data_IF_934556947130
#
_entry.id   IF_934556947130
#
_cell.length_a   1.000
_cell.length_b   1.000
_cell.length_c   1.000
_cell.angle_alpha   90.00
_cell.angle_beta   90.00
_cell.angle_gamma   90.00
#
_symmetry.space_group_name_H-M   'P 1'
#
loop_
_entity.id
_entity.type
_entity.pdbx_description
1 polymer ?
#
# COMPACT_ATOMS: atom_id res chain seq x y z
N UNK A 1 -4.39 -20.30 -7.40
CA UNK A 1 -3.81 -18.79 -7.75
C UNK A 1 -4.22 -18.16 -6.54
N UNK A 2 -3.42 -17.38 -5.96
CA UNK A 2 -3.73 -16.53 -4.69
C UNK A 2 -4.48 -15.74 -5.48
N UNK A 3 -5.14 -15.41 -4.48
CA UNK A 3 -6.38 -14.35 -4.72
C UNK A 3 -5.61 -12.68 -4.54
N UNK A 4 -5.17 -12.28 -5.38
CA UNK A 4 -5.08 -10.99 -5.58
C UNK A 4 -5.95 -9.72 -4.62
N UNK A 5 -5.05 -9.16 -3.64
CA UNK A 5 -5.37 -8.51 -2.61
C UNK A 5 -5.99 -7.35 -3.57
N UNK A 6 -5.70 -6.69 -4.28
CA UNK A 6 -5.67 -5.72 -5.41
C UNK A 6 -7.37 -5.92 -6.73
N UNK A 7 -7.95 -5.28 -5.71
CA UNK A 7 -9.72 -5.31 -6.20
C UNK A 7 -9.30 -4.47 -7.90
N UNK A 8 -11.06 -4.75 -8.56
CA UNK A 8 -10.78 -3.99 -9.61
C UNK A 8 -11.44 -2.39 -9.66
N UNK A 9 -12.21 -2.54 -8.42
CA UNK A 9 -12.54 -1.29 -7.85
C UNK A 9 -11.15 -0.48 -7.29
N UNK A 10 -10.61 -0.88 -6.70
CA UNK A 10 -8.97 -0.28 -5.99
C UNK A 10 -8.38 0.03 -7.61
N UNK A 11 -8.63 -0.59 -8.75
CA UNK A 11 -7.87 -0.61 -9.97
C UNK A 11 -8.83 1.42 -11.15
N UNK A 12 -10.48 0.76 -10.38
CA UNK A 12 -10.92 2.20 -10.74
C UNK A 12 -10.62 3.65 -9.88
N UNK A 13 -10.86 3.37 -8.42
CA UNK A 13 -10.48 4.27 -7.91
C UNK A 13 -9.43 5.17 -7.94
N UNK A 14 -7.90 4.41 -8.58
CA UNK A 14 -6.65 4.69 -8.80
C UNK A 14 -6.56 5.49 -9.96
N UNK A 15 -7.62 5.40 -10.49
CA UNK A 15 -7.82 5.77 -11.92
C UNK A 15 -8.25 7.16 -12.00
N UNK A 16 -9.34 6.83 -10.99
CA UNK A 16 -9.94 8.41 -10.70
C UNK A 16 -9.16 9.47 -10.26
N UNK A 17 -8.28 9.06 -9.23
CA UNK A 17 -7.04 10.36 -8.67
C UNK A 17 -6.02 10.44 -9.55
N UNK A 18 -5.68 9.92 -10.48
CA UNK A 18 -4.57 10.03 -11.62
C UNK A 18 -5.44 10.35 -12.86
N UNK A 19 -6.86 10.57 -13.10
CA UNK A 19 -7.46 11.29 -14.23
C UNK A 19 -7.11 10.38 -15.67
N UNK A 20 -6.69 9.39 -14.94
CA UNK A 20 -7.07 8.01 -15.91
C UNK A 20 -8.31 7.92 -16.56
N UNK A 21 -8.78 7.91 -18.04
CA UNK A 21 -10.31 7.77 -17.93
C UNK A 21 -10.08 6.55 -19.31
N UNK A 22 -9.18 5.75 -19.69
CA UNK A 22 -9.02 4.47 -20.38
C UNK A 22 -8.71 3.37 -19.51
N UNK A 23 -9.00 2.15 -20.60
CA UNK A 23 -8.83 0.92 -19.99
C UNK A 23 -6.94 -0.09 -20.38
N UNK A 24 -6.46 1.06 -21.20
CA UNK A 24 -5.77 0.20 -22.02
C UNK A 24 -4.28 -0.14 -21.00
N UNK A 25 -4.22 0.89 -19.91
CA UNK A 25 -3.33 0.46 -18.71
C UNK A 25 -3.49 0.22 -17.55
N UNK A 26 -4.59 -0.90 -17.15
CA UNK A 26 -5.56 -1.49 -16.08
C UNK A 26 -4.25 -2.55 -16.04
N UNK A 27 -3.83 -3.32 -16.84
CA UNK A 27 -3.04 -4.59 -16.00
C UNK A 27 -1.83 -3.65 -14.96
N UNK A 28 -1.35 -2.53 -16.12
CA UNK A 28 0.19 -2.00 -15.42
C UNK A 28 -0.55 -1.59 -13.94
N UNK A 29 -1.40 -0.47 -13.87
CA UNK A 29 -1.81 0.15 -12.73
C UNK A 29 -2.02 -0.91 -11.65
N UNK A 30 -2.71 -2.04 -11.96
CA UNK A 30 -2.69 -2.88 -10.99
C UNK A 30 -0.98 -3.95 -10.55
N UNK A 31 -0.45 -4.30 -11.17
CA UNK A 31 1.10 -4.11 -10.72
C UNK A 31 1.48 -2.99 -9.89
N UNK A 32 1.26 -1.81 -10.44
CA UNK A 32 1.77 -1.27 -9.31
C UNK A 32 1.06 -0.68 -8.01
N UNK A 33 -0.71 -0.98 -7.99
CA UNK A 33 -0.71 -1.33 -6.90
C UNK A 33 -0.72 -2.33 -5.93
N UNK A 34 -0.30 -3.64 -6.20
CA UNK A 34 0.07 -5.00 -6.15
C UNK A 34 1.53 -4.59 -5.51
N UNK A 35 2.20 -4.51 -6.23
CA UNK A 35 4.14 -4.00 -5.63
C UNK A 35 3.73 -2.61 -4.48
N UNK A 36 3.02 -1.63 -4.62
CA UNK A 36 2.81 -1.04 -3.45
C UNK A 36 2.10 -1.30 -2.18
N UNK A 37 1.14 -2.38 -2.45
CA UNK A 37 0.72 -3.21 -1.35
C UNK A 37 1.22 -3.69 -0.43
N UNK A 38 1.96 -4.35 -1.08
CA UNK A 38 2.95 -5.15 -0.28
C UNK A 38 4.00 -4.71 0.12
N UNK A 39 4.53 -3.73 -0.58
CA UNK A 39 5.91 -3.04 0.40
C UNK A 39 4.70 -2.33 1.94
N UNK A 40 3.63 -1.40 1.66
CA UNK A 40 3.54 -0.36 2.91
C UNK A 40 3.00 -1.42 3.84
N UNK A 41 2.21 -2.59 3.51
CA UNK A 41 2.05 -4.05 4.38
C UNK A 41 3.03 -4.31 4.85
N UNK A 42 4.02 -4.78 4.27
CA UNK A 42 5.61 -4.88 5.10
C UNK A 42 5.96 -4.11 5.70
N UNK A 43 5.95 -2.86 6.04
CA UNK A 43 6.34 -1.72 6.32
C UNK A 43 5.42 -1.34 7.99
N UNK A 44 3.91 -1.83 7.76
CA UNK A 44 3.10 -1.63 8.36
C UNK A 44 2.76 -2.71 9.43
N UNK A 45 3.27 -3.70 9.21
CA UNK A 45 3.11 -5.02 9.66
C UNK A 45 1.62 -5.27 9.77
N UNK A 46 0.73 -4.51 8.31
CA UNK A 46 -0.53 -5.04 8.25
C UNK A 46 -0.83 -6.57 7.36
N UNK A 47 -1.87 -6.66 7.64
CA UNK A 47 -2.25 -8.30 7.04
C UNK A 47 -3.26 -8.28 6.43
N UNK A 48 -4.17 -7.04 5.80
CA UNK A 48 -5.03 -6.80 5.21
C UNK A 48 -5.16 -5.18 4.67
N UNK A 49 -5.71 -4.97 3.45
CA UNK A 49 -6.04 -3.52 3.08
C UNK A 49 -7.60 -2.86 3.85
N UNK A 50 -7.41 -3.04 4.94
CA UNK A 50 -8.66 -2.82 5.71
C UNK A 50 -8.70 -1.58 5.93
N UNK A 51 -7.69 -0.98 6.81
CA UNK A 51 -7.25 0.30 7.26
C UNK A 51 -7.01 1.39 5.99
N UNK A 52 -8.18 2.69 5.73
CA UNK A 52 -8.20 3.38 4.80
C UNK A 52 -6.43 4.16 4.78
N UNK A 53 -5.66 4.57 5.95
CA UNK A 53 -4.71 5.46 5.92
C UNK A 53 -3.88 4.22 5.24
N UNK A 54 -3.57 2.86 5.22
CA UNK A 54 -2.98 1.76 4.74
C UNK A 54 -3.19 1.93 3.53
N UNK A 55 -4.95 2.00 2.52
CA UNK A 55 -5.30 2.36 1.34
C UNK A 55 -4.63 3.06 0.81
N UNK A 56 -4.44 4.05 1.47
CA UNK A 56 -4.06 5.87 0.75
C UNK A 56 -2.78 5.91 0.58
N UNK A 57 -2.03 4.96 1.27
CA UNK A 57 -0.07 4.93 1.48
C UNK A 57 -0.25 4.15 0.29
N UNK A 58 -0.86 3.16 0.10
CA UNK A 58 -0.37 2.15 -1.20
C UNK A 58 -0.74 2.85 -2.85
N UNK A 59 -1.96 3.65 -2.72
CA UNK A 59 -2.32 4.91 -3.60
C UNK A 59 -1.18 5.84 -3.94
N UNK A 60 -0.78 6.52 -2.84
CA UNK A 60 0.37 7.75 -2.90
C UNK A 60 1.46 6.71 -3.43
N UNK A 61 2.33 5.21 -2.77
CA UNK A 61 3.01 4.90 -3.68
C UNK A 61 3.15 4.13 -5.08
N UNK A 62 2.10 4.06 -5.36
CA UNK A 62 1.66 3.77 -6.75
C UNK A 62 0.99 4.95 -7.60
N UNK A 63 1.49 6.03 -7.11
CA UNK A 63 1.35 7.24 -7.48
C UNK A 63 2.70 7.72 -7.86
N UNK A 64 3.49 7.99 -6.61
CA UNK A 64 4.75 7.89 -7.04
C UNK A 64 5.33 7.20 -8.09
N UNK A 65 5.25 5.68 -7.96
CA UNK A 65 5.93 4.82 -9.15
C UNK A 65 5.45 5.19 -10.05
N UNK A 66 3.96 5.33 -10.94
CA UNK A 66 3.53 5.68 -11.89
C UNK A 66 4.81 6.75 -12.38
N UNK A 67 4.91 8.30 -11.86
CA UNK A 67 5.45 9.37 -12.24
C UNK A 67 7.09 9.11 -12.06
N UNK A 68 7.58 7.91 -12.26
CA UNK A 68 9.03 7.80 -11.87
C UNK A 68 9.63 9.26 -10.42
N UNK A 69 8.94 8.53 -9.39
CA UNK A 69 9.09 9.32 -8.17
C UNK A 69 9.50 8.44 -6.78
N UNK A 70 9.18 7.14 -6.92
CA UNK A 70 9.29 5.97 -5.99
C UNK A 70 10.76 6.61 -4.93
N UNK A 71 11.24 7.03 -4.93
CA UNK A 71 12.65 7.43 -3.91
C UNK A 71 12.29 8.40 -3.31
N UNK A 72 10.72 9.49 -3.48
CA UNK A 72 10.37 10.36 -2.45
C UNK A 72 9.57 9.92 -1.36
N UNK A 73 8.85 8.75 -1.82
CA UNK A 73 7.98 8.32 -1.21
C UNK A 73 8.08 8.12 0.41
N UNK A 74 9.01 7.95 0.48
CA UNK A 74 9.41 7.07 1.98
C UNK A 74 9.60 8.05 3.21
N UNK A 75 10.22 8.75 2.48
CA UNK A 75 10.96 10.67 2.80
C UNK A 75 9.40 11.30 3.69
N UNK A 76 8.27 11.51 2.68
CA UNK A 76 7.17 12.35 2.58
C UNK A 76 6.05 11.35 3.10
N UNK A 77 6.53 10.06 3.29
CA UNK A 77 5.00 9.37 4.29
C UNK A 77 5.80 8.94 5.76
N UNK A 78 7.09 9.40 5.84
CA UNK A 78 8.06 8.17 6.92
C UNK A 78 6.76 8.25 8.14
N UNK A 79 6.42 9.45 8.46
CA UNK A 79 5.40 9.45 9.61
C UNK A 79 4.39 8.72 9.72
N UNK A 80 3.49 8.45 8.80
CA UNK A 80 2.47 8.05 8.45
C UNK A 80 2.85 6.62 8.59
N UNK A 81 4.00 5.85 8.07
CA UNK A 81 4.35 4.37 8.29
C UNK A 81 4.93 3.97 9.45
N UNK A 82 5.49 5.27 9.76
CA UNK A 82 5.84 5.01 11.20
C UNK A 82 5.22 4.93 12.38
N UNK A 83 4.18 5.15 12.31
CA UNK A 83 2.83 5.26 13.00
C UNK A 83 2.45 3.77 12.88
N UNK A 84 2.04 4.18 11.89
CA UNK A 84 0.81 2.35 11.53
C UNK A 84 1.52 1.52 12.19
N UNK A 85 3.03 1.05 11.70
CA UNK A 85 4.09 0.37 12.14
C UNK A 85 4.35 -0.04 13.50
N UNK A 86 4.06 1.12 14.30
CA UNK A 86 4.18 0.92 15.53
C UNK A 86 2.64 0.63 16.55
N UNK A 87 1.43 0.98 15.80
CA UNK A 87 0.27 0.40 15.78
C UNK A 87 -0.02 -0.39 15.52
N UNK A 88 0.75 -1.76 14.81
CA UNK A 88 0.31 -2.57 14.02
C UNK A 88 1.33 -3.79 14.71
N UNK A 89 2.14 -3.46 15.98
CA UNK A 89 2.95 -4.06 16.45
C UNK A 89 3.11 -4.98 17.71
N UNK A 90 2.10 -5.89 17.15
CA UNK A 90 2.10 -7.21 18.18
C UNK A 90 3.20 -7.44 18.94
N UNK A 91 3.86 -7.07 20.09
CA UNK A 91 4.77 -7.65 20.79
C UNK A 91 5.09 -8.94 20.74
N UNK A 92 6.98 -8.76 21.09
CA UNK A 92 6.74 -10.49 21.21
C UNK A 92 6.62 -10.40 23.08
N UNK A 93 5.29 -11.49 22.73
CA UNK A 93 4.78 -12.18 23.51
C UNK A 93 5.96 -12.87 24.75
N UNK A 94 6.10 -12.00 25.84
CA UNK A 94 6.75 -12.68 27.34
C UNK A 94 7.01 -13.98 27.14
N UNK A 95 7.57 -14.65 27.02
CA UNK A 95 7.83 -15.90 27.90
C UNK A 95 8.06 -15.42 29.32
N UNK A 96 7.02 -15.89 29.75
CA UNK A 96 6.84 -16.22 31.55
C UNK A 96 7.72 -17.19 31.51
N UNK A 97 9.37 -16.77 31.61
CA UNK A 97 9.97 -18.01 32.43
C UNK A 97 9.74 -18.50 33.71
N UNK A 98 8.92 -19.96 33.55
CA UNK A 98 8.68 -20.77 34.91
C UNK A 98 9.83 -21.01 35.72
#
# INVERSE_FOLDING_TARGET
MAESLITDEMVAEFKAHMHITHSREDPYLRGLLETSAAAVMAITNDKALTDKRVVELVYQRARYAYNDQLEWFDANFQSMLMNLAIENYEGVPDQDNE
#
